data_IF_941356616050
#
_entry.id   IF_941356616050
#
_cell.length_a   1.000
_cell.length_b   1.000
_cell.length_c   1.000
_cell.angle_alpha   90.00
_cell.angle_beta   90.00
_cell.angle_gamma   90.00
#
_symmetry.space_group_name_H-M   'P 1'
#
loop_
_entity.id
_entity.type
_entity.pdbx_description
1 polymer ?
#
# COMPACT_ATOMS: atom_id res chain seq x y z
N UNK A 1 23.29 2.66 5.55
CA UNK A 1 22.86 3.48 4.70
C UNK A 1 21.79 4.51 5.01
N UNK A 2 22.40 5.81 5.48
CA UNK A 2 21.23 6.76 5.46
C UNK A 2 20.18 6.95 4.66
N UNK A 3 19.40 7.47 4.87
CA UNK A 3 17.93 8.11 4.33
C UNK A 3 18.36 9.29 3.26
N UNK A 4 19.11 10.15 4.05
CA UNK A 4 19.98 11.20 2.68
C UNK A 4 20.51 10.87 1.26
N UNK A 5 21.32 9.60 1.66
CA UNK A 5 22.05 8.75 0.50
C UNK A 5 20.97 8.23 -0.30
N UNK A 6 20.08 7.42 0.32
CA UNK A 6 19.24 6.44 -0.41
C UNK A 6 18.09 7.69 -1.67
N UNK A 7 17.81 8.76 -1.19
CA UNK A 7 17.32 9.84 -1.93
C UNK A 7 18.23 9.71 -3.20
N UNK A 8 19.21 10.10 -2.54
CA UNK A 8 20.54 10.57 -3.99
C UNK A 8 20.89 9.90 -5.23
N UNK A 9 20.92 8.46 -4.40
CA UNK A 9 21.02 7.07 -5.27
C UNK A 9 19.69 6.79 -6.42
N UNK A 10 18.72 6.92 -5.85
CA UNK A 10 17.51 7.09 -6.45
C UNK A 10 17.27 8.29 -7.30
N UNK A 11 17.58 9.27 -7.09
CA UNK A 11 17.77 10.63 -8.12
C UNK A 11 18.77 10.33 -9.38
N UNK A 12 19.73 9.77 -8.91
CA UNK A 12 20.83 9.22 -9.91
C UNK A 12 20.09 8.11 -10.64
N UNK A 13 20.05 7.29 -9.91
CA UNK A 13 19.48 5.79 -10.88
C UNK A 13 17.83 6.60 -11.59
N UNK A 14 17.27 7.63 -11.46
CA UNK A 14 16.34 7.86 -11.90
C UNK A 14 16.60 8.72 -13.44
N UNK A 15 17.52 9.76 -12.82
CA UNK A 15 18.41 10.94 -14.08
C UNK A 15 19.23 9.67 -15.33
N UNK A 16 19.74 8.59 -14.62
CA UNK A 16 20.28 7.15 -15.42
C UNK A 16 19.22 6.66 -16.62
N UNK A 17 17.97 6.42 -15.93
CA UNK A 17 17.27 5.43 -16.68
C UNK A 17 16.13 6.96 -17.45
N UNK A 18 16.11 7.76 -16.92
CA UNK A 18 15.71 8.99 -18.24
C UNK A 18 16.51 9.34 -19.03
N UNK A 19 17.49 9.30 -19.16
CA UNK A 19 18.56 9.75 -19.76
C UNK A 19 18.15 8.35 -21.09
N UNK A 20 17.97 7.37 -20.69
CA UNK A 20 18.15 5.91 -21.17
C UNK A 20 16.30 5.84 -21.92
N UNK A 21 15.62 6.23 -21.74
CA UNK A 21 13.95 6.33 -22.49
C UNK A 21 13.45 5.34 -21.57
N UNK A 22 13.54 4.71 -19.98
CA UNK A 22 12.81 4.36 -19.73
C UNK A 22 12.63 2.81 -19.76
N UNK A 23 14.00 2.37 -20.19
CA UNK A 23 13.94 1.20 -21.34
C UNK A 23 15.47 0.50 -20.55
N UNK A 24 15.72 -0.80 -20.92
CA UNK A 24 16.85 -1.60 -20.83
C UNK A 24 17.05 -1.61 -19.10
N UNK A 25 18.46 -2.26 -18.99
CA UNK A 25 18.83 -2.63 -17.43
C UNK A 25 18.61 -2.20 -16.50
N UNK A 26 18.92 -0.77 -16.56
CA UNK A 26 19.07 0.43 -15.60
C UNK A 26 17.30 0.75 -15.46
N UNK A 27 16.40 0.45 -15.92
CA UNK A 27 15.11 0.77 -16.34
C UNK A 27 14.41 -0.70 -15.32
N UNK A 28 14.48 -1.77 -15.89
CA UNK A 28 14.39 -3.12 -15.05
C UNK A 28 14.75 -3.08 -13.37
N UNK A 29 15.79 -2.22 -12.98
CA UNK A 29 16.33 -2.12 -11.87
C UNK A 29 15.57 -1.12 -10.71
N UNK A 30 15.58 0.15 -11.57
CA UNK A 30 14.30 1.21 -11.31
C UNK A 30 12.97 0.33 -10.99
N UNK A 31 12.48 -0.13 -11.82
CA UNK A 31 11.01 -0.73 -12.00
C UNK A 31 10.87 -1.43 -10.38
N UNK A 32 11.91 -3.13 -10.50
CA UNK A 32 11.92 -3.78 -9.68
C UNK A 32 12.19 -3.13 -8.16
N UNK A 33 12.90 -2.33 -7.41
CA UNK A 33 13.25 -1.55 -6.35
C UNK A 33 11.81 -0.97 -6.02
N UNK A 34 11.33 0.48 -6.95
CA UNK A 34 9.60 0.57 -6.67
C UNK A 34 8.61 -0.45 -6.73
N UNK A 35 8.77 -1.23 -7.01
CA UNK A 35 7.88 -2.86 -7.25
C UNK A 35 7.96 -3.41 -6.07
N UNK A 36 9.21 -3.75 -5.45
CA UNK A 36 9.29 -4.48 -4.04
C UNK A 36 8.94 -3.01 -3.05
N UNK A 37 9.07 -2.11 -3.37
CA UNK A 37 8.87 -1.15 -1.93
C UNK A 37 7.05 -1.03 -1.92
N UNK A 38 6.77 -0.73 -3.40
CA UNK A 38 5.07 -0.47 -3.44
C UNK A 38 4.16 -1.67 -2.71
N UNK A 39 5.01 -3.33 -3.14
CA UNK A 39 4.32 -4.75 -2.26
C UNK A 39 4.67 -4.42 -0.96
N UNK A 40 5.98 -4.10 -0.24
CA UNK A 40 5.97 -4.06 1.21
C UNK A 40 4.94 -3.19 1.42
N UNK A 41 4.71 -2.29 1.12
CA UNK A 41 4.05 -0.83 1.88
C UNK A 41 2.30 -1.53 1.49
N UNK A 42 2.01 -1.53 0.57
CA UNK A 42 0.55 -1.48 0.05
C UNK A 42 0.16 -3.07 0.61
N UNK A 43 0.77 -4.15 0.18
CA UNK A 43 0.29 -5.54 1.47
C UNK A 43 -0.42 -5.54 2.28
N UNK A 44 0.53 -4.97 3.37
CA UNK A 44 0.01 -4.83 4.24
C UNK A 44 -1.05 -3.52 4.80
N UNK A 45 -1.27 -2.52 4.17
CA UNK A 45 -2.01 -1.79 4.35
C UNK A 45 -3.55 -2.13 3.47
N UNK A 46 -3.50 -2.97 2.62
CA UNK A 46 -4.65 -3.30 1.79
C UNK A 46 -5.16 -4.79 3.10
N UNK A 47 -4.72 -5.48 3.09
CA UNK A 47 -4.84 -7.13 4.07
C UNK A 47 -5.43 -5.98 5.67
N UNK A 48 -4.94 -5.06 5.94
CA UNK A 48 -5.36 -4.52 7.40
C UNK A 48 -7.03 -3.88 7.01
N UNK A 49 -7.08 -3.21 6.16
CA UNK A 49 -7.92 -2.30 5.31
C UNK A 49 -7.49 -0.64 5.95
N UNK A 50 -6.41 -0.60 5.91
CA UNK A 50 -6.01 0.40 6.48
C UNK A 50 -5.34 1.68 5.55
N UNK A 51 -5.97 0.42 4.16
CA UNK A 51 -5.18 1.57 3.28
C UNK A 51 -6.73 2.47 2.74
N UNK A 52 -7.78 2.32 3.48
CA UNK A 52 -9.39 3.28 3.49
C UNK A 52 -9.03 4.39 3.86
N UNK A 53 -8.47 4.33 4.99
CA UNK A 53 -8.20 5.45 6.04
C UNK A 53 -6.59 6.59 5.43
N UNK A 54 -5.90 5.53 5.02
CA UNK A 54 -5.04 6.59 3.91
C UNK A 54 -5.65 7.53 2.43
N UNK A 55 -6.42 6.63 1.88
CA UNK A 55 -7.04 7.30 1.06
C UNK A 55 -8.23 8.24 1.55
N UNK A 56 -8.79 8.16 2.52
CA UNK A 56 -9.60 9.19 3.04
C UNK A 56 -8.64 10.44 3.68
N UNK A 57 -7.59 9.97 3.89
CA UNK A 57 -6.91 11.82 4.42
C UNK A 57 -6.07 12.08 2.85
N UNK A 58 -5.87 11.45 2.15
CA UNK A 58 -5.85 11.89 0.85
C UNK A 58 -6.51 12.67 0.10
N UNK A 59 -7.78 13.06 0.84
CA UNK A 59 -9.32 13.68 0.10
C UNK A 59 -9.59 12.52 -0.98
N UNK A 60 -9.65 11.49 -1.07
CA UNK A 60 -10.31 10.02 -1.78
C UNK A 60 -11.05 9.01 -0.92
N UNK A 61 -11.94 9.73 -0.19
CA UNK A 61 -13.10 9.00 0.72
C UNK A 61 -13.57 7.76 -0.18
N UNK A 62 -13.40 6.26 0.45
CA UNK A 62 -13.94 5.36 -0.92
C UNK A 62 -15.27 5.19 0.27
N UNK A 63 -15.21 5.07 1.70
CA UNK A 63 -17.16 4.59 2.03
C UNK A 63 -16.88 3.47 2.24
N UNK A 64 -16.57 2.07 2.05
CA UNK A 64 -16.46 1.04 2.33
C UNK A 64 -17.84 0.49 2.96
N UNK A 65 -18.74 -0.10 2.59
CA UNK A 65 -19.28 -1.04 3.44
C UNK A 65 -18.73 -2.28 4.30
N UNK A 66 -18.93 -2.76 5.29
CA UNK A 66 -18.22 -3.51 5.96
C UNK A 66 -18.16 -5.03 5.05
N UNK A 67 -19.39 -5.53 4.04
CA UNK A 67 -18.89 -6.54 3.34
C UNK A 67 -17.75 -6.57 2.54
N UNK A 68 -17.23 -5.31 1.50
CA UNK A 68 -16.59 -4.72 0.28
C UNK A 68 -15.28 -4.60 1.32
N UNK A 69 -15.00 -3.91 2.28
CA UNK A 69 -13.90 -4.46 3.59
C UNK A 69 -13.59 -5.22 3.84
N UNK A 70 -14.31 -6.52 4.20
CA UNK A 70 -14.28 -7.77 4.28
C UNK A 70 -13.65 -8.46 2.75
N UNK A 71 -13.96 -8.28 2.11
CA UNK A 71 -13.50 -9.00 0.72
C UNK A 71 -12.51 -8.31 0.35
N UNK A 72 -12.32 -7.09 0.15
CA UNK A 72 -11.05 -7.04 -0.06
C UNK A 72 -9.84 -6.98 0.62
N UNK A 73 -10.22 -7.41 2.33
CA UNK A 73 -9.08 -7.29 3.02
C UNK A 73 -8.52 -8.86 2.91
N UNK A 74 -9.63 -10.12 2.57
CA UNK A 74 -9.23 -11.28 2.84
C UNK A 74 -9.12 -11.90 1.18
N UNK A 75 -9.96 -11.58 0.53
CA UNK A 75 -10.46 -12.27 -0.98
C UNK A 75 -9.33 -11.84 -2.16
N UNK A 76 -9.73 -10.43 -1.80
CA UNK A 76 -8.79 -9.68 -2.77
C UNK A 76 -7.75 -9.07 -2.89
N UNK A 77 -7.21 -9.42 -1.58
CA UNK A 77 -5.89 -8.15 -1.16
C UNK A 77 -4.96 -8.44 -1.47
N UNK A 78 -4.26 -9.71 -2.64
CA UNK A 78 -3.45 -9.69 -3.38
C UNK A 78 -3.34 -9.38 -4.47
N UNK A 79 -4.86 -9.72 -5.21
CA UNK A 79 -5.24 -8.57 -6.66
C UNK A 79 -5.38 -7.12 -6.47
N UNK A 80 -5.65 -6.58 -5.43
CA UNK A 80 -5.99 -5.47 -5.18
C UNK A 80 -3.91 -4.62 -5.30
N UNK A 81 -3.45 -5.32 -4.29
CA UNK A 81 -2.00 -4.88 -4.15
C UNK A 81 -1.16 -5.08 -5.34
N UNK A 82 -1.56 -6.19 -6.44
CA UNK A 82 -0.51 -6.83 -7.59
C UNK A 82 -0.90 -5.56 -8.49
N UNK A 83 -2.25 -5.50 -9.16
CA UNK A 83 -2.75 -4.19 -9.87
C UNK A 83 -2.73 -3.11 -9.73
N UNK A 84 -3.05 -2.81 -8.27
CA UNK A 84 -2.25 -1.32 -8.33
C UNK A 84 -1.00 -0.88 -8.05
N UNK A 85 -0.13 -1.95 -7.85
CA UNK A 85 1.46 -1.43 -8.45
C UNK A 85 1.82 -1.45 -9.18
N UNK A 86 1.14 -2.45 -10.33
CA UNK A 86 1.27 -2.66 -11.93
C UNK A 86 0.31 -1.24 -12.26
N UNK A 87 -0.57 -0.83 -12.35
CA UNK A 87 -0.78 0.58 -12.63
C UNK A 87 -0.04 1.70 -12.27
N UNK A 88 0.14 1.70 -11.13
CA UNK A 88 1.53 2.68 -11.06
C UNK A 88 2.78 3.28 -11.14
N UNK A 89 3.31 1.53 -11.62
CA UNK A 89 4.51 1.38 -12.63
C UNK A 89 4.47 1.78 -14.32
N UNK A 90 2.94 1.42 -14.32
CA UNK A 90 2.77 1.68 -15.90
C UNK A 90 2.61 3.15 -16.23
N UNK A 91 1.54 3.94 -15.76
CA UNK A 91 1.68 5.55 -15.07
C UNK A 91 2.61 6.42 -14.64
N UNK A 92 3.85 5.99 -13.85
CA UNK A 92 5.01 6.13 -14.15
C UNK A 92 5.99 6.15 -15.00
N UNK A 93 6.08 5.60 -15.80
CA UNK A 93 6.69 5.48 -17.29
C UNK A 93 5.95 6.14 -18.23
N UNK A 94 4.84 6.25 -18.33
CA UNK A 94 4.48 6.87 -19.04
C UNK A 94 4.18 8.28 -18.90
N UNK A 95 3.87 8.57 -17.18
CA UNK A 95 3.85 10.16 -17.52
C UNK A 95 5.88 10.56 -17.76
N UNK A 96 6.63 9.52 -17.35
CA UNK A 96 7.92 9.94 -17.44
C UNK A 96 8.35 10.41 -18.75
N UNK A 97 7.70 9.47 -20.06
CA UNK A 97 8.16 9.91 -20.96
C UNK A 97 7.78 10.69 -21.72
N UNK A 98 6.23 11.22 -21.15
CA UNK A 98 5.64 12.08 -21.99
C UNK A 98 5.79 13.79 -22.03
N UNK A 99 6.98 13.72 -20.37
CA UNK A 99 7.17 14.98 -19.34
C UNK A 99 6.49 15.66 -19.34
N UNK A 100 5.17 15.21 -19.13
CA UNK A 100 3.85 15.54 -18.23
C UNK A 100 4.03 15.31 -16.92
N UNK A 101 4.62 14.37 -16.46
CA UNK A 101 4.85 14.08 -15.32
C UNK A 101 6.25 15.22 -14.61
N UNK A 102 5.71 16.12 -13.38
CA UNK A 102 6.39 16.83 -12.52
C UNK A 102 7.72 15.99 -11.67
N UNK A 103 8.61 16.63 -11.94
CA UNK A 103 9.48 15.59 -11.21
C UNK A 103 9.25 15.17 -9.52
N UNK A 104 9.28 13.27 -9.97
CA UNK A 104 8.61 12.91 -8.83
C UNK A 104 9.62 12.45 -7.93
N UNK A 105 10.86 13.52 -7.90
CA UNK A 105 11.84 13.58 -6.79
C UNK A 105 11.55 14.78 -5.69
N UNK A 106 9.88 15.44 -6.38
CA UNK A 106 9.71 16.96 -5.62
C UNK A 106 8.43 16.08 -4.31
N UNK A 107 9.26 16.36 -2.89
CA UNK A 107 8.51 15.96 -1.88
C UNK A 107 9.01 15.12 -0.77
N UNK A 108 8.48 13.93 -1.69
CA UNK A 108 8.82 12.59 -0.74
C UNK A 108 9.66 11.41 -1.61
N UNK A 109 10.41 11.50 -2.21
CA UNK A 109 11.08 11.16 -3.59
C UNK A 109 10.46 10.12 -4.30
N UNK A 110 11.38 9.58 -4.82
CA UNK A 110 10.78 8.73 -6.22
C UNK A 110 9.74 7.64 -5.39
N UNK A 111 9.83 7.18 -4.46
CA UNK A 111 9.82 5.98 -3.58
C UNK A 111 8.21 6.52 -2.84
N UNK A 112 8.55 7.28 -2.12
CA UNK A 112 7.01 8.53 -2.09
C UNK A 112 6.19 8.76 -2.96
N UNK A 113 6.54 9.46 -3.92
CA UNK A 113 5.73 9.61 -4.82
C UNK A 113 5.08 8.05 -5.56
N UNK A 114 6.03 6.89 -5.82
CA UNK A 114 5.36 5.67 -6.17
C UNK A 114 4.30 5.13 -5.60
N UNK A 115 4.57 5.11 -3.80
CA UNK A 115 3.61 4.56 -2.85
C UNK A 115 2.17 5.59 -3.32
N UNK A 116 2.34 7.34 -3.61
CA UNK A 116 1.16 7.66 -3.96
C UNK A 116 0.50 7.41 -5.24
N UNK A 117 0.95 7.22 -5.84
CA UNK A 117 0.32 6.40 -7.45
C UNK A 117 -0.07 5.08 -7.09
N UNK A 118 0.15 4.02 -6.48
CA UNK A 118 0.03 2.76 -5.71
C UNK A 118 -1.82 3.13 -5.35
N UNK A 119 -1.49 4.02 -4.14
CA UNK A 119 -2.82 4.63 -3.49
C UNK A 119 -4.04 4.76 -4.33
N UNK A 120 -3.51 6.12 -5.41
CA UNK A 120 -4.62 6.13 -6.62
C UNK A 120 -5.11 5.25 -7.29
N UNK A 121 -3.97 4.38 -7.47
CA UNK A 121 -4.83 2.99 -8.55
C UNK A 121 -5.46 2.27 -7.85
N UNK A 122 -5.26 2.14 -6.44
CA UNK A 122 -6.19 1.45 -5.55
C UNK A 122 -7.45 1.97 -5.38
N UNK A 123 -7.96 3.05 -5.57
CA UNK A 123 -8.65 4.18 -5.07
C UNK A 123 -9.26 3.68 -6.66
N UNK A 124 -9.17 3.94 -7.93
CA UNK A 124 -9.34 3.52 -8.80
C UNK A 124 -9.83 2.07 -9.80
N UNK A 125 -9.32 1.21 -8.63
CA UNK A 125 -9.77 -0.17 -8.83
C UNK A 125 -11.02 -0.25 -7.89
N UNK A 126 -10.70 0.25 -6.99
CA UNK A 126 -12.32 0.18 -5.96
C UNK A 126 -13.06 0.67 -6.86
N UNK A 127 -12.92 1.78 -6.98
CA UNK A 127 -14.17 2.65 -8.14
C UNK A 127 -14.45 1.64 -9.16
N UNK A 128 -13.36 1.52 -9.53
CA UNK A 128 -14.20 0.12 -10.66
C UNK A 128 -14.95 -0.99 -10.19
N UNK A 129 -14.55 -1.82 -9.86
CA UNK A 129 -14.78 -2.98 -8.92
C UNK A 129 -16.02 -3.07 -8.67
N UNK A 130 -16.81 -2.09 -7.49
CA UNK A 130 -18.17 -1.91 -7.30
C UNK A 130 -18.93 -1.41 -8.11
N UNK A 131 -18.44 -0.36 -9.10
CA UNK A 131 -19.39 -0.22 -10.36
C UNK A 131 -19.59 -1.05 -11.35
N UNK A 132 -18.93 -2.47 -11.64
CA UNK A 132 -19.09 -3.50 -12.44
C UNK A 132 -19.73 -4.47 -11.79
N UNK A 133 -20.01 -4.20 -10.25
CA UNK A 133 -19.85 -5.62 -9.27
C UNK A 133 -18.98 -6.22 -9.03
N UNK A 134 -18.05 -6.57 -9.88
CA UNK A 134 -16.83 -7.33 -9.61
C UNK A 134 -16.34 -8.19 -8.17
N UNK A 135 -16.69 -7.22 -7.49
CA UNK A 135 -16.33 -7.66 -6.06
C UNK A 135 -17.31 -8.49 -5.43
N UNK A 136 -18.53 -8.63 -5.61
CA UNK A 136 -19.57 -9.32 -5.72
C UNK A 136 -20.56 -10.39 -6.19
N UNK A 137 -19.08 -11.03 -7.52
CA UNK A 137 -19.35 -11.41 -8.84
C UNK A 137 -19.16 -13.11 -8.00
N UNK A 138 -17.86 -13.06 -7.64
CA UNK A 138 -16.81 -14.00 -7.14
C UNK A 138 -17.75 -14.92 -6.13
N UNK A 139 -18.85 -14.55 -5.41
CA UNK A 139 -19.57 -15.14 -4.59
C UNK A 139 -20.79 -15.93 -5.23
N UNK A 140 -21.15 -15.79 -6.26
CA UNK A 140 -21.77 -16.42 -7.18
C UNK A 140 -21.41 -17.34 -8.30
N UNK A 141 -21.75 -19.31 -7.93
CA UNK A 141 -22.27 -19.84 -8.32
C UNK A 141 -20.61 -21.18 -8.75
N UNK A 142 -20.69 -21.97 -8.13
CA UNK A 142 -19.99 -23.21 -9.02
C UNK A 142 -21.09 -24.22 -9.11
N UNK A 143 -21.41 -24.74 -10.28
CA UNK A 143 -22.53 -25.31 -10.64
C UNK A 143 -21.18 -26.80 -10.64
N UNK A 144 -21.70 -27.52 -9.86
CA UNK A 144 -21.18 -29.14 -9.83
C UNK A 144 -22.19 -29.64 -10.22
N UNK A 145 -21.34 -30.32 -11.49
CA UNK A 145 -22.42 -31.60 -12.38
C UNK A 145 -22.50 -32.53 -11.98
N UNK A 146 -23.38 -33.20 -11.02
CA UNK A 146 -23.50 -34.24 -10.75
C UNK A 146 -24.37 -35.13 -11.86
N UNK A 147 -24.57 -36.62 -11.89
CA UNK A 147 -25.03 -37.18 -12.49
C UNK A 147 -26.45 -37.13 -12.75
N UNK A 148 -26.86 -36.81 -11.45
CA UNK A 148 -28.46 -36.74 -10.96
C UNK A 148 -28.37 -35.53 -11.18
N UNK A 149 -28.35 -34.33 -12.12
CA UNK A 149 -28.43 -32.96 -12.11
C UNK A 149 -28.39 -32.04 -10.99
N UNK A 150 -28.37 -30.51 -11.44
CA UNK A 150 -28.31 -29.32 -10.71
C UNK A 150 -28.36 -29.14 -9.35
N UNK A 151 -27.92 -29.80 -8.61
CA UNK A 151 -27.90 -28.77 -6.66
C UNK A 151 -27.36 -27.83 -6.98
N UNK A 152 -27.91 -26.69 -6.70
CA UNK A 152 -27.40 -26.04 -5.89
C UNK A 152 -27.01 -26.05 -4.61
N UNK A 153 -25.87 -26.25 -4.33
CA UNK A 153 -25.07 -25.63 -2.79
C UNK A 153 -24.68 -24.34 -2.99
N UNK A 154 -24.67 -23.77 -1.84
CA UNK A 154 -23.67 -22.45 -1.68
C UNK A 154 -22.41 -22.87 -1.03
N UNK A 155 -21.35 -23.22 -1.86
CA UNK A 155 -20.03 -23.87 -1.31
C UNK A 155 -19.47 -22.36 -1.40
N UNK A 156 -19.16 -22.15 -0.11
CA UNK A 156 -18.40 -21.11 1.05
C UNK A 156 -17.17 -21.52 0.62
N UNK A 157 -15.97 -21.17 -0.39
CA UNK A 157 -14.76 -21.49 -0.54
C UNK A 157 -13.93 -21.43 0.83
N UNK A 158 -13.60 -22.14 1.41
CA UNK A 158 -12.99 -22.61 2.48
C UNK A 158 -11.68 -21.79 2.70
N UNK A 159 -12.28 -21.38 4.22
CA UNK A 159 -11.18 -19.60 4.24
C UNK A 159 -9.73 -20.26 4.95
N UNK A 160 -8.96 -20.85 4.59
CA UNK A 160 -7.71 -22.09 5.25
C UNK A 160 -6.48 -20.59 5.50
N UNK A 161 -6.63 -19.81 4.92
CA UNK A 161 -5.32 -18.39 4.80
C UNK A 161 -6.35 -17.50 5.60
N UNK A 162 -7.13 -17.08 6.03
CA UNK A 162 -7.95 -16.31 6.81
C UNK A 162 -7.42 -16.27 8.39
N UNK A 163 -7.14 -17.48 8.88
CA UNK A 163 -6.56 -17.74 10.14
C UNK A 163 -5.85 -16.46 10.48
N UNK A 164 -4.74 -16.78 9.78
CA UNK A 164 -3.03 -16.34 9.89
C UNK A 164 -3.30 -14.33 10.19
N UNK A 165 -3.33 -14.52 8.63
CA UNK A 165 -3.64 -12.75 8.44
C UNK A 165 -4.79 -12.04 9.19
N UNK A 166 -5.58 -12.68 9.86
CA UNK A 166 -7.13 -12.07 10.70
C UNK A 166 -6.07 -11.77 12.54
N UNK A 167 -5.16 -12.99 12.89
CA UNK A 167 -4.09 -13.03 14.19
C UNK A 167 -3.35 -11.60 14.04
N UNK A 168 -2.43 -11.25 13.16
CA UNK A 168 -1.32 -10.09 12.82
C UNK A 168 -2.33 -9.14 12.62
N UNK A 169 -3.63 -8.86 11.99
CA UNK A 169 -4.15 -7.56 12.04
C UNK A 169 -4.89 -7.08 13.35
N UNK A 170 -5.34 -8.31 14.06
CA UNK A 170 -5.90 -8.05 15.30
C UNK A 170 -4.74 -7.34 16.53
N UNK A 171 -3.91 -8.66 16.79
CA UNK A 171 -2.79 -8.15 17.44
C UNK A 171 -1.72 -6.56 16.52
N UNK A 172 -1.80 -6.42 15.78
CA UNK A 172 -1.20 -4.66 15.42
C UNK A 172 -2.13 -3.75 15.66
N UNK A 173 -3.41 -4.04 15.26
CA UNK A 173 -4.68 -3.06 15.96
C UNK A 173 -4.53 -2.45 17.42
N UNK A 174 -4.83 -3.62 17.84
CA UNK A 174 -4.96 -3.40 19.15
C UNK A 174 -3.59 -2.60 19.77
N UNK A 175 -2.38 -2.78 19.45
CA UNK A 175 -1.15 -1.85 19.68
C UNK A 175 -1.23 -0.23 18.85
N UNK A 176 -2.48 -0.12 18.55
CA UNK A 176 -2.02 1.04 17.92
C UNK A 176 -4.14 1.75 18.46
N UNK A 177 -4.74 1.17 19.33
CA UNK A 177 -5.87 1.58 19.76
C UNK A 177 -5.42 2.42 21.13
N UNK A 178 -6.09 3.46 20.73
CA UNK A 178 -5.98 4.84 21.62
C UNK A 178 -5.60 5.72 21.16
N UNK A 179 -4.61 5.28 20.12
CA UNK A 179 -3.50 6.52 19.24
C UNK A 179 -4.74 7.22 18.71
N UNK A 180 -4.46 8.84 18.33
CA UNK A 180 -5.35 10.03 17.83
C UNK A 180 -5.16 9.21 16.31
N UNK A 181 -5.75 9.96 15.60
CA UNK A 181 -5.65 9.31 14.07
C UNK A 181 -4.44 9.37 13.49
N UNK A 182 -3.98 10.98 13.70
CA UNK A 182 -2.35 10.96 13.09
C UNK A 182 -1.15 10.18 13.79
N UNK A 183 -1.25 9.95 14.80
CA UNK A 183 -0.43 9.02 15.05
C UNK A 183 -0.39 7.74 15.24
N UNK A 184 -1.88 7.39 15.02
CA UNK A 184 -2.03 6.03 14.45
C UNK A 184 -1.56 5.64 12.96
N UNK A 185 -1.29 6.70 12.48
CA UNK A 185 -1.54 7.12 10.97
C UNK A 185 0.53 6.82 10.70
N UNK A 186 0.90 7.68 11.26
CA UNK A 186 2.51 7.85 11.74
C UNK A 186 2.96 5.89 12.28
N UNK A 187 2.57 5.73 13.27
CA UNK A 187 2.85 4.37 13.77
C UNK A 187 2.54 2.99 12.56
N UNK A 188 1.17 3.29 11.82
CA UNK A 188 1.24 2.47 10.44
C UNK A 188 2.19 2.35 9.63
N UNK A 189 2.82 3.78 9.32
CA UNK A 189 3.59 4.35 8.46
C UNK A 189 5.13 3.73 8.44
N UNK A 190 5.90 3.72 9.89
CA UNK A 190 6.65 3.44 10.54
C UNK A 190 6.75 1.67 10.20
N UNK A 191 5.57 1.15 10.75
CA UNK A 191 5.56 -0.45 10.38
C UNK A 191 5.87 -0.61 8.85
N UNK A 192 5.24 -0.65 8.28
CA UNK A 192 4.97 -0.75 6.72
C UNK A 192 6.44 -0.14 6.31
N UNK A 193 7.50 -0.08 6.93
CA UNK A 193 8.96 0.31 6.34
C UNK A 193 8.70 1.85 5.80
N UNK A 194 7.67 2.66 5.84
CA UNK A 194 8.12 4.02 4.93
C UNK A 194 9.23 4.90 5.98
N UNK A 195 9.34 5.99 5.08
CA UNK A 195 10.91 6.80 5.33
C UNK A 195 10.30 8.12 6.14
N UNK A 196 10.80 8.58 6.78
CA UNK A 196 10.13 9.95 7.49
C UNK A 196 9.77 10.80 6.40
N UNK A 197 10.70 10.94 4.96
CA UNK A 197 10.31 12.19 3.70
C UNK A 197 9.34 11.05 3.44
N UNK A 198 9.03 10.06 2.75
CA UNK A 198 7.93 9.68 2.79
C UNK A 198 6.58 9.53 3.28
N UNK A 199 6.88 9.37 4.76
CA UNK A 199 5.63 9.42 5.62
C UNK A 199 5.43 11.13 5.59
N UNK A 200 6.30 12.14 5.68
CA UNK A 200 5.89 13.68 5.64
C UNK A 200 5.18 13.84 4.44
N UNK A 201 5.64 13.43 3.19
CA UNK A 201 4.86 13.70 1.92
C UNK A 201 3.44 13.22 1.98
N UNK A 202 3.11 11.65 2.54
CA UNK A 202 2.03 10.93 2.34
C UNK A 202 1.06 11.24 3.35
N UNK A 203 1.53 11.74 4.41
CA UNK A 203 0.49 12.58 5.73
C UNK A 203 0.60 13.70 5.76
N UNK A 204 1.01 14.51 5.06
CA UNK A 204 1.48 16.07 5.70
C UNK A 204 2.16 16.67 6.77
N UNK A 205 3.31 16.36 6.90
CA UNK A 205 4.19 16.67 7.75
C UNK A 205 4.94 17.67 7.28
N UNK A 206 5.17 18.41 7.75
CA UNK A 206 5.78 19.34 7.26
C UNK A 206 7.43 19.34 7.38
N UNK A 207 7.80 18.56 7.47
CA UNK A 207 9.32 17.63 7.15
C UNK A 207 9.65 16.61 7.69
N UNK A 208 10.93 15.80 7.58
CA UNK A 208 10.86 14.41 8.32
C UNK A 208 11.31 14.60 9.20
N UNK A 209 12.12 15.75 10.05
CA UNK A 209 12.24 16.27 10.90
C UNK A 209 11.26 15.86 11.99
N UNK A 210 10.32 16.89 12.01
CA UNK A 210 8.54 16.75 12.55
C UNK A 210 8.39 15.37 12.69
N UNK A 211 8.90 14.71 11.29
CA UNK A 211 8.18 12.94 11.41
C UNK A 211 8.64 12.48 12.59
N UNK A 212 10.52 12.83 12.94
CA UNK A 212 11.07 12.40 13.74
C UNK A 212 10.58 12.25 15.15
N UNK A 213 10.86 13.88 14.83
CA UNK A 213 10.45 14.46 16.24
C UNK A 213 9.00 13.87 16.93
N UNK A 214 7.82 13.76 16.56
CA UNK A 214 6.52 13.22 16.42
C UNK A 214 6.57 11.83 17.47
N UNK A 215 7.52 11.22 16.49
CA UNK A 215 7.74 9.63 16.75
C UNK A 215 8.38 9.36 17.39
N UNK A 216 9.50 10.66 18.51
CA UNK A 216 10.45 10.20 19.33
C UNK A 216 9.32 10.49 20.87
N UNK A 217 8.52 11.17 20.64
CA UNK A 217 7.31 11.62 21.63
C UNK A 217 6.48 10.56 21.69
N UNK A 218 6.05 10.30 20.64
CA UNK A 218 4.96 8.99 20.60
C UNK A 218 5.43 7.55 21.54
N UNK A 219 6.99 7.02 21.22
CA UNK A 219 7.39 5.91 21.49
C UNK A 219 7.46 6.38 23.25
N UNK A 220 7.53 7.70 23.31
CA UNK A 220 8.19 8.01 25.24
C UNK A 220 6.40 7.65 25.55
N UNK A 221 5.37 8.07 25.21
CA UNK A 221 4.34 8.35 25.56
C UNK A 221 3.53 6.61 25.53
N UNK A 222 4.10 5.90 24.96
CA UNK A 222 3.71 4.58 24.66
C UNK A 222 4.61 3.98 24.13
N UNK A 223 5.62 3.01 25.26
CA UNK A 223 6.31 2.54 25.18
C UNK A 223 5.88 1.04 24.63
N UNK A 224 5.09 0.67 24.22
CA UNK A 224 4.02 -0.66 23.44
C UNK A 224 4.74 -0.29 21.97
N UNK A 225 5.09 0.30 21.39
CA UNK A 225 5.60 1.14 19.92
C UNK A 225 6.55 1.11 19.66
N UNK A 226 7.48 0.93 20.74
CA UNK A 226 9.09 0.16 20.22
C UNK A 226 9.31 -0.60 19.76
N UNK A 227 9.94 -0.80 18.38
CA UNK A 227 10.11 -1.60 18.22
C UNK A 227 9.20 -2.31 16.43
N UNK A 228 8.52 -1.37 16.24
CA UNK A 228 6.88 -0.95 15.27
C UNK A 228 8.35 -0.44 14.25
N UNK A 229 9.51 0.17 13.78
CA UNK A 229 10.32 0.78 12.81
C UNK A 229 10.76 0.02 11.80
N UNK A 230 10.20 -1.24 11.44
CA UNK A 230 10.69 -2.51 10.56
C UNK A 230 11.69 -2.64 10.05
N UNK A 231 12.71 -2.29 11.37
CA UNK A 231 13.84 -2.70 11.31
C UNK A 231 14.76 -4.18 11.68
N UNK A 232 14.00 -4.80 12.34
CA UNK A 232 13.56 -6.62 12.79
C UNK A 232 13.80 -7.46 11.72
N UNK A 233 13.30 -6.87 10.47
CA UNK A 233 12.83 -7.90 9.63
C UNK A 233 14.07 -8.47 8.10
N UNK A 234 15.47 -7.65 8.92
CA UNK A 234 16.87 -8.26 7.47
C UNK A 234 17.50 -9.34 8.67
N UNK A 235 17.06 -10.57 8.76
CA UNK A 235 17.57 -11.62 9.81
C UNK A 235 17.27 -12.80 8.57
#
# INVERSE_FOLDING_TARGET
MTEPDRHAVDQELFELVRKAGFEGPAWKHLADRLVRHGLAVLGPWVRSGWIFGVAERRRMPLRPSAQERLLVETRFAEDFVHESVTRALERFRRDSLDGDGGDPALGGGLAGWFVAACVLAFVEQFRRCRRTGDLYRADTTITLVTEDGPDSMDVRACTQDVADTVVDRLAFRSRLAGLGDRDRALAWARATGLHDTEIAYLFDFPSAAAVQQRWAALISAHGRLAGLDGKDTDR
#
